data_IF_548578891703
#
_entry.id   IF_548578891703
#
_cell.length_a   1.000
_cell.length_b   1.000
_cell.length_c   1.000
_cell.angle_alpha   90.00
_cell.angle_beta   90.00
_cell.angle_gamma   90.00
#
_symmetry.space_group_name_H-M   'P 1'
#
loop_
_entity.id
_entity.type
_entity.pdbx_description
1 polymer ?
#
# COMPACT_ATOMS: atom_id res chain seq x y z
N UNK A 1 11.93 10.41 23.71
CA UNK A 1 11.34 10.54 22.07
C UNK A 1 9.73 11.46 21.81
N UNK A 2 9.42 11.62 22.27
CA UNK A 2 8.07 12.24 21.71
C UNK A 2 7.84 13.86 21.75
N UNK A 3 8.87 14.27 22.44
CA UNK A 3 9.12 16.24 22.60
C UNK A 3 10.60 15.85 21.38
N UNK A 4 10.89 15.07 21.12
CA UNK A 4 12.13 15.21 19.81
C UNK A 4 11.42 15.27 18.35
N UNK A 5 10.27 14.51 18.60
CA UNK A 5 9.50 13.99 16.72
C UNK A 5 8.52 15.10 17.31
N UNK A 6 8.16 15.53 17.99
CA UNK A 6 7.04 17.08 18.26
C UNK A 6 7.64 18.18 16.89
N UNK A 7 6.25 18.33 16.04
CA UNK A 7 6.94 19.36 15.16
C UNK A 7 6.85 18.82 13.90
N UNK A 8 7.56 17.15 13.35
CA UNK A 8 7.63 16.31 12.31
C UNK A 8 6.77 16.34 11.59
N UNK A 9 6.46 16.86 10.59
CA UNK A 9 5.06 16.20 9.85
C UNK A 9 5.33 15.22 8.57
N UNK A 10 6.40 14.70 8.71
CA UNK A 10 6.90 14.10 7.63
C UNK A 10 8.34 12.84 8.29
N UNK A 11 7.84 11.52 7.96
CA UNK A 11 8.98 10.46 7.95
C UNK A 11 10.41 10.81 7.48
N UNK A 12 10.68 11.64 6.49
CA UNK A 12 11.77 12.52 6.36
C UNK A 12 12.42 13.26 7.45
N UNK A 13 11.70 14.06 7.92
CA UNK A 13 11.96 15.31 9.05
C UNK A 13 12.36 14.38 10.36
N UNK A 14 11.72 13.39 10.38
CA UNK A 14 12.11 12.05 11.58
C UNK A 14 13.46 11.48 11.49
N UNK A 15 14.21 11.28 10.00
CA UNK A 15 15.01 10.37 9.81
C UNK A 15 16.46 11.65 10.00
N UNK A 16 16.16 13.10 9.18
CA UNK A 16 16.86 14.29 9.97
C UNK A 16 17.57 14.12 11.04
N UNK A 17 16.05 14.47 11.92
CA UNK A 17 16.00 14.81 13.53
C UNK A 17 17.19 13.50 14.16
N UNK A 18 17.11 12.33 13.49
CA UNK A 18 17.50 11.24 14.08
C UNK A 18 18.98 10.93 13.41
N UNK A 19 19.44 11.59 12.31
CA UNK A 19 21.07 11.81 11.95
C UNK A 19 21.70 13.00 12.66
N UNK A 20 21.13 13.54 13.38
CA UNK A 20 21.07 14.91 14.53
C UNK A 20 21.43 14.26 15.60
N UNK A 21 20.69 13.06 16.07
CA UNK A 21 20.23 12.81 17.73
C UNK A 21 20.72 11.52 17.86
N UNK A 22 21.71 10.66 17.87
CA UNK A 22 22.13 9.65 18.17
C UNK A 22 21.22 9.03 19.35
N UNK A 23 20.63 9.57 20.22
CA UNK A 23 19.88 8.73 21.95
C UNK A 23 18.45 8.38 20.50
N UNK A 24 18.07 9.21 20.06
CA UNK A 24 16.75 9.28 19.34
C UNK A 24 16.15 8.07 18.42
N UNK A 25 17.67 7.23 17.96
CA UNK A 25 17.49 6.28 17.11
C UNK A 25 17.77 5.51 18.05
N UNK A 26 18.28 4.88 19.25
CA UNK A 26 17.98 4.26 20.08
C UNK A 26 17.00 3.56 20.90
N UNK A 27 16.12 5.38 20.93
CA UNK A 27 14.99 5.40 21.95
C UNK A 27 13.68 4.44 20.97
N UNK A 28 14.02 4.98 19.77
CA UNK A 28 12.76 4.41 18.61
C UNK A 28 13.04 2.86 18.32
N UNK A 29 14.22 2.62 18.46
CA UNK A 29 14.56 0.89 18.33
C UNK A 29 14.02 0.31 19.42
N UNK A 30 14.06 0.83 20.47
CA UNK A 30 14.04 0.17 21.88
C UNK A 30 12.37 0.33 21.57
N UNK A 31 11.49 1.41 21.73
CA UNK A 31 10.26 1.91 21.45
C UNK A 31 9.52 0.58 20.64
N UNK A 32 10.06 0.07 19.42
CA UNK A 32 9.23 -0.98 18.91
C UNK A 32 9.67 -2.87 18.90
N UNK A 33 10.83 -2.94 19.79
CA UNK A 33 11.18 -3.63 20.29
C UNK A 33 9.64 -4.91 20.91
N UNK A 34 9.04 -4.33 21.67
CA UNK A 34 8.12 -5.02 22.03
C UNK A 34 7.22 -5.61 21.15
N UNK A 35 6.55 -4.56 20.01
CA UNK A 35 5.90 -5.30 18.78
C UNK A 35 6.93 -5.81 18.01
N UNK A 36 7.90 -5.79 17.51
CA UNK A 36 8.78 -7.15 17.09
C UNK A 36 8.85 -8.55 17.93
N UNK A 37 9.25 -8.24 19.32
CA UNK A 37 9.12 -9.43 20.42
C UNK A 37 7.42 -10.48 19.90
N UNK A 38 6.74 -9.71 19.53
CA UNK A 38 4.74 -9.95 20.01
C UNK A 38 5.18 -10.64 18.32
N UNK A 39 5.17 -9.69 17.03
CA UNK A 39 5.22 -10.76 15.65
C UNK A 39 6.25 -11.92 15.78
N UNK A 40 7.39 -12.01 16.07
CA UNK A 40 8.34 -13.03 16.54
C UNK A 40 7.80 -14.37 16.98
N UNK A 41 7.00 -14.15 18.12
CA UNK A 41 6.16 -15.26 18.75
C UNK A 41 4.80 -15.73 18.02
N UNK A 42 4.54 -14.48 17.65
CA UNK A 42 3.17 -15.21 16.31
C UNK A 42 3.86 -15.86 15.24
N UNK A 43 5.04 -15.58 14.41
CA UNK A 43 5.29 -16.33 13.03
C UNK A 43 6.32 -17.80 13.80
N UNK A 44 6.81 -17.40 14.91
CA UNK A 44 7.32 -18.93 15.10
C UNK A 44 6.53 -19.81 15.59
N UNK A 45 5.20 -19.78 16.00
CA UNK A 45 4.06 -20.49 16.16
C UNK A 45 3.51 -20.89 14.82
N UNK A 46 3.22 -20.20 13.95
CA UNK A 46 2.77 -20.73 12.82
C UNK A 46 3.47 -21.80 11.59
N UNK A 47 2.63 -22.58 11.14
CA UNK A 47 3.55 -23.33 10.05
C UNK A 47 2.45 -23.23 8.70
N UNK A 48 3.20 -23.19 7.31
CA UNK A 48 2.74 -23.59 6.35
C UNK A 48 2.96 -24.97 5.45
N UNK A 49 1.96 -25.79 5.41
CA UNK A 49 2.25 -27.50 4.78
C UNK A 49 2.86 -27.75 5.45
N UNK A 50 3.04 -28.00 7.19
CA UNK A 50 4.24 -28.43 7.99
C UNK A 50 5.21 -27.84 8.16
N UNK A 51 5.96 -27.00 7.37
CA UNK A 51 7.22 -26.40 7.87
C UNK A 51 6.73 -24.72 8.43
N UNK A 52 7.48 -24.42 9.18
CA UNK A 52 7.37 -23.51 10.06
C UNK A 52 7.87 -21.82 9.58
N UNK A 53 7.46 -21.13 9.45
CA UNK A 53 7.83 -19.72 8.81
C UNK A 53 9.09 -19.65 9.67
N UNK A 54 10.49 -19.48 8.82
CA UNK A 54 11.60 -18.94 8.75
C UNK A 54 11.60 -17.14 9.40
N UNK A 55 11.98 -16.58 10.36
CA UNK A 55 12.36 -15.16 10.42
C UNK A 55 13.80 -14.88 10.17
N UNK A 56 13.92 -14.18 9.61
CA UNK A 56 15.25 -13.48 9.41
C UNK A 56 16.08 -12.75 10.69
N UNK A 57 17.01 -12.70 10.96
CA UNK A 57 17.38 -11.51 11.79
C UNK A 57 17.46 -10.10 10.57
N UNK A 58 17.17 -8.42 11.12
CA UNK A 58 17.40 -7.75 10.42
C UNK A 58 19.02 -7.28 10.16
N UNK A 59 19.42 -7.30 8.75
CA UNK A 59 20.35 -6.36 8.49
C UNK A 59 21.04 -5.58 9.38
N UNK A 60 22.13 -6.05 9.84
CA UNK A 60 23.22 -4.91 10.40
C UNK A 60 23.68 -4.27 9.70
N UNK A 61 24.10 -2.81 10.13
CA UNK A 61 24.82 -1.28 8.97
C UNK A 61 25.81 -2.21 8.79
N UNK A 62 26.74 -2.56 8.84
CA UNK A 62 27.88 -3.17 8.44
C UNK A 62 27.30 -4.20 7.16
N UNK A 63 26.89 -5.19 7.33
CA UNK A 63 26.38 -5.75 6.11
C UNK A 63 25.88 -5.39 5.11
N UNK A 64 24.89 -4.00 5.39
CA UNK A 64 24.27 -2.88 4.09
C UNK A 64 25.49 -2.48 3.76
N UNK A 65 26.43 -1.99 4.34
CA UNK A 65 28.05 -1.47 4.27
C UNK A 65 28.85 -2.05 3.35
N UNK A 66 28.75 -3.60 3.21
CA UNK A 66 29.57 -4.26 2.89
C UNK A 66 28.87 -5.27 1.13
N UNK A 67 27.26 -5.44 1.19
CA UNK A 67 26.99 -5.37 0.09
C UNK A 67 27.05 -3.98 -0.71
N UNK A 68 27.01 -3.02 -0.09
CA UNK A 68 27.05 -1.49 -0.73
C UNK A 68 28.78 -1.50 -1.57
N UNK A 69 29.97 -2.40 -0.98
CA UNK A 69 31.01 -2.38 -1.38
C UNK A 69 31.34 -3.16 -2.32
N UNK A 70 30.42 -4.02 -2.81
CA UNK A 70 30.07 -4.85 -3.32
C UNK A 70 30.06 -4.43 -4.77
N UNK A 71 28.57 -3.82 -4.64
CA UNK A 71 28.14 -2.80 -5.68
C UNK A 71 28.84 -2.35 -5.98
N UNK A 72 29.72 -0.97 -5.92
CA UNK A 72 30.72 -0.49 -6.43
C UNK A 72 31.57 -0.66 -6.83
N UNK A 73 31.66 -2.12 -6.66
CA UNK A 73 32.56 -2.90 -7.83
C UNK A 73 32.74 -3.42 -9.00
N UNK A 74 30.83 -3.18 -9.13
CA UNK A 74 30.35 -3.43 -10.51
C UNK A 74 29.89 -2.69 -11.04
N UNK A 75 29.62 -1.29 -10.39
CA UNK A 75 28.97 0.59 -10.87
C UNK A 75 29.01 1.25 -9.53
N UNK A 76 30.22 1.92 -10.14
CA UNK A 76 30.90 3.09 -9.04
C UNK A 76 30.04 4.47 -8.79
N UNK A 77 28.86 4.77 -9.71
CA UNK A 77 28.36 5.45 -9.67
C UNK A 77 26.85 5.91 -8.83
N UNK A 78 26.45 4.77 -8.53
CA UNK A 78 25.50 5.00 -7.60
C UNK A 78 25.52 4.86 -6.25
N UNK A 79 25.10 5.23 -5.42
CA UNK A 79 25.28 5.46 -4.26
C UNK A 79 24.60 4.91 -3.29
N UNK A 80 24.53 4.48 -1.76
CA UNK A 80 23.45 4.14 -0.95
C UNK A 80 22.57 5.09 -0.56
N UNK A 81 22.47 6.33 -1.03
CA UNK A 81 21.33 7.38 -0.83
C UNK A 81 20.38 7.28 -2.67
N UNK A 82 20.50 6.57 -3.82
CA UNK A 82 19.97 6.58 -4.62
C UNK A 82 18.90 5.32 -4.47
N UNK A 83 17.75 5.48 -3.31
CA UNK A 83 16.56 4.78 -2.68
C UNK A 83 15.82 4.33 -3.60
N UNK A 84 16.00 5.44 -4.62
CA UNK A 84 14.61 5.12 -5.99
C UNK A 84 14.97 4.78 -7.51
N UNK A 85 14.19 3.64 -7.88
CA UNK A 85 14.61 3.66 -9.68
C UNK A 85 15.21 5.02 -10.36
N UNK A 86 14.50 6.01 -10.02
CA UNK A 86 14.79 7.41 -10.74
C UNK A 86 16.08 7.61 -10.43
N UNK A 87 16.38 7.79 -9.29
CA UNK A 87 17.18 8.09 -8.91
C UNK A 87 18.60 7.19 -9.45
N UNK A 88 18.51 6.09 -9.54
CA UNK A 88 19.37 4.70 -10.27
C UNK A 88 19.32 5.34 -11.67
N UNK A 89 18.04 5.19 -12.37
CA UNK A 89 18.23 6.06 -13.55
C UNK A 89 18.54 6.76 -14.49
N UNK A 90 18.64 7.76 -13.62
CA UNK A 90 19.36 9.04 -13.78
C UNK A 90 20.82 9.50 -14.10
N UNK A 91 21.69 8.51 -12.89
CA UNK A 91 22.53 8.45 -12.95
C UNK A 91 23.16 7.53 -14.32
N UNK A 92 22.24 6.23 -14.76
CA UNK A 92 22.82 5.10 -15.44
C UNK A 92 22.01 5.95 -17.06
N UNK A 93 21.66 6.73 -17.20
CA UNK A 93 20.83 7.53 -18.54
C UNK A 93 22.14 7.91 -19.83
N UNK A 94 23.57 7.51 -19.61
CA UNK A 94 24.36 7.55 -20.29
C UNK A 94 24.16 6.18 -21.47
N UNK A 95 23.98 6.22 -22.58
CA UNK A 95 23.30 5.26 -23.51
C UNK A 95 24.67 4.14 -23.50
N UNK A 96 25.50 3.95 -22.20
CA UNK A 96 25.86 2.58 -22.53
C UNK A 96 25.98 1.87 -21.05
N UNK A 97 25.22 2.38 -20.22
CA UNK A 97 24.48 1.38 -19.32
C UNK A 97 24.02 -0.11 -19.68
N UNK A 98 25.30 -0.69 -18.90
CA UNK A 98 24.61 -2.32 -19.15
C UNK A 98 23.49 -2.99 -18.14
N UNK A 99 23.26 -2.57 -17.17
CA UNK A 99 22.16 -2.57 -16.25
C UNK A 99 20.77 -2.10 -16.77
N UNK A 100 20.51 -1.31 -17.39
CA UNK A 100 19.44 -0.38 -18.04
C UNK A 100 19.14 -0.82 -19.71
N UNK A 101 19.64 -2.01 -19.77
CA UNK A 101 19.25 -2.20 -21.79
C UNK A 101 18.02 -1.59 -22.01
N UNK A 102 17.84 -0.74 -23.14
CA UNK A 102 16.52 0.06 -23.72
C UNK A 102 16.32 -1.17 -24.09
N UNK A 103 14.77 -0.59 -23.75
CA UNK A 103 13.06 -1.47 -24.51
C UNK A 103 13.94 -2.77 -25.30
N UNK A 104 13.52 -3.93 -24.67
CA UNK A 104 13.96 -5.11 -25.82
C UNK A 104 13.19 -5.56 -26.77
N UNK A 105 12.56 -4.33 -26.93
CA UNK A 105 12.05 -4.65 -28.31
C UNK A 105 12.83 -2.72 -29.48
N UNK A 106 12.70 -3.22 -30.91
CA UNK A 106 12.88 -2.80 -31.76
C UNK A 106 12.11 -1.47 -31.23
N UNK A 107 12.84 0.00 -31.50
CA UNK A 107 12.22 1.08 -31.08
C UNK A 107 10.46 1.61 -32.10
N UNK A 108 11.24 0.93 -33.29
CA UNK A 108 9.96 1.41 -34.17
C UNK A 108 8.82 0.33 -33.92
N UNK A 109 9.32 -0.87 -33.71
CA UNK A 109 8.20 -1.87 -33.65
C UNK A 109 7.55 -1.78 -32.57
N UNK A 110 8.17 -1.00 -31.04
CA UNK A 110 7.74 -0.59 -29.85
C UNK A 110 6.09 1.53 -30.13
N UNK A 111 7.02 1.45 -30.83
CA UNK A 111 5.85 2.37 -31.23
C UNK A 111 4.85 2.55 -31.88
N UNK A 112 4.44 1.58 -32.89
CA UNK A 112 4.06 0.71 -33.57
C UNK A 112 2.56 -0.04 -32.61
N UNK A 113 3.12 -0.48 -31.50
CA UNK A 113 2.28 -1.37 -30.51
C UNK A 113 1.10 -0.81 -30.28
N UNK A 114 -0.26 -0.99 -30.39
CA UNK A 114 -1.04 -0.31 -29.78
C UNK A 114 -1.23 -0.63 -28.74
N UNK A 115 -2.07 -0.11 -27.52
CA UNK A 115 -2.25 -0.13 -26.20
C UNK A 115 -3.32 -1.38 -26.19
N UNK A 116 -2.97 -2.21 -24.90
CA UNK A 116 -3.50 -3.46 -24.66
C UNK A 116 -5.18 -3.07 -24.36
N UNK A 117 -5.68 -4.24 -25.02
CA UNK A 117 -6.88 -4.14 -25.20
C UNK A 117 -7.56 -4.70 -23.79
N UNK A 118 -8.89 -4.02 -23.32
CA UNK A 118 -9.71 -4.40 -22.06
C UNK A 118 -10.76 -5.65 -22.73
N UNK A 119 -10.73 -6.79 -22.09
CA UNK A 119 -11.29 -7.95 -21.96
C UNK A 119 -12.52 -8.06 -23.26
N UNK A 120 -12.75 -7.92 -24.37
CA UNK A 120 -14.27 -8.28 -24.40
C UNK A 120 -14.88 -9.87 -24.69
N UNK A 121 -16.12 -9.45 -24.31
CA UNK A 121 -17.06 -10.87 -23.66
C UNK A 121 -17.30 -11.22 -25.38
N UNK A 122 -16.90 -12.76 -25.27
CA UNK A 122 -17.34 -13.64 -26.48
C UNK A 122 -19.19 -13.81 -26.28
N UNK A 123 -19.69 -14.77 -27.44
CA UNK A 123 -20.74 -15.59 -27.52
C UNK A 123 -21.28 -16.52 -25.87
N UNK A 124 -20.14 -16.98 -25.84
CA UNK A 124 -19.96 -18.12 -24.93
C UNK A 124 -19.66 -17.92 -23.82
N UNK A 125 -19.68 -16.90 -23.20
CA UNK A 125 -19.34 -16.60 -21.91
C UNK A 125 -18.30 -16.45 -21.26
N UNK A 126 -17.04 -16.50 -22.53
CA UNK A 126 -15.87 -16.99 -22.71
C UNK A 126 -15.42 -15.55 -23.33
N UNK A 127 -14.12 -15.15 -22.82
CA UNK A 127 -13.39 -13.64 -23.77
C UNK A 127 -12.82 -14.18 -25.25
N UNK A 128 -13.06 -13.85 -26.04
CA UNK A 128 -12.39 -13.30 -27.32
C UNK A 128 -10.85 -13.42 -27.54
N UNK A 129 -10.81 -14.15 -28.99
CA UNK A 129 -9.17 -14.56 -28.79
C UNK A 129 -8.63 -13.02 -29.03
N UNK A 130 -7.19 -13.01 -28.46
CA UNK A 130 -6.41 -12.09 -28.82
C UNK A 130 -6.59 -11.26 -29.91
N UNK A 131 -6.22 -12.12 -30.83
CA UNK A 131 -6.14 -12.10 -32.53
C UNK A 131 -7.66 -11.22 -33.23
N UNK A 132 -8.79 -11.95 -32.06
CA UNK A 132 -10.03 -11.10 -32.92
C UNK A 132 -10.18 -9.72 -31.87
N UNK A 133 -9.85 -9.60 -30.67
CA UNK A 133 -9.82 -8.23 -30.06
C UNK A 133 -8.87 -7.10 -30.07
N UNK A 134 -7.47 -7.31 -30.88
CA UNK A 134 -6.18 -6.52 -31.42
C UNK A 134 -6.66 -5.71 -32.11
N UNK A 135 -6.72 -4.39 -32.11
CA UNK A 135 -6.90 -3.65 -32.99
C UNK A 135 -8.70 -2.98 -33.17
N UNK A 136 -9.23 -3.69 -32.26
CA UNK A 136 -10.66 -3.32 -32.09
C UNK A 136 -11.05 -2.31 -30.91
N UNK A 137 -11.49 -1.11 -31.29
CA UNK A 137 -11.95 -0.02 -30.57
C UNK A 137 -12.82 -0.72 -29.11
N UNK A 138 -12.21 -0.38 -27.44
CA UNK A 138 -12.35 -0.87 -26.55
C UNK A 138 -13.48 0.22 -25.93
N UNK A 139 -14.66 0.03 -25.34
CA UNK A 139 -15.77 0.60 -24.83
C UNK A 139 -15.42 -0.06 -23.12
N UNK A 140 -15.13 1.12 -22.59
CA UNK A 140 -15.06 0.42 -20.95
C UNK A 140 -16.69 -0.45 -20.34
N UNK A 141 -17.45 -0.62 -21.83
CA UNK A 141 -18.97 -1.19 -21.07
C UNK A 141 -18.62 -2.90 -20.74
N UNK A 142 -17.64 -3.23 -21.36
CA UNK A 142 -17.09 -4.79 -20.70
C UNK A 142 -16.46 -4.73 -18.83
N UNK A 143 -15.64 -3.26 -18.63
CA UNK A 143 -15.45 -3.29 -17.75
C UNK A 143 -16.25 -4.11 -16.20
N UNK A 144 -16.14 -4.78 -15.66
CA UNK A 144 -17.38 -5.47 -14.51
C UNK A 144 -17.51 -4.66 -13.56
N UNK A 145 -16.41 -3.65 -12.97
CA UNK A 145 -16.56 -2.13 -12.42
C UNK A 145 -17.83 -1.45 -12.43
N UNK A 146 -17.96 -1.40 -13.78
CA UNK A 146 -18.91 -0.32 -14.24
C UNK A 146 -20.07 -0.69 -14.79
N UNK A 147 -20.29 -2.35 -14.95
CA UNK A 147 -21.37 -2.69 -15.49
C UNK A 147 -23.11 -2.70 -14.29
N UNK A 148 -22.06 -2.95 -12.86
CA UNK A 148 -23.22 -2.52 -11.80
C UNK A 148 -23.35 -1.24 -11.33
N UNK A 149 -23.02 -0.12 -11.89
CA UNK A 149 -23.38 1.06 -11.68
C UNK A 149 -24.66 1.85 -11.72
N UNK A 150 -25.58 1.14 -11.49
CA UNK A 150 -27.08 1.00 -11.35
C UNK A 150 -26.87 2.61 -10.95
N UNK A 151 -28.02 3.45 -11.92
CA UNK A 151 -28.28 4.75 -11.79
C UNK A 151 -28.87 4.93 -10.14
N UNK A 152 -28.43 5.04 -8.93
CA UNK A 152 -28.92 5.42 -7.81
C UNK A 152 -29.74 6.02 -7.76
N UNK A 153 -30.89 6.48 -7.50
CA UNK A 153 -31.79 7.42 -7.72
C UNK A 153 -31.18 9.04 -6.91
N UNK A 154 -30.17 9.77 -8.20
CA UNK A 154 -29.94 11.34 -7.83
C UNK A 154 -31.12 11.87 -7.26
N UNK A 155 -31.23 12.60 -6.31
CA UNK A 155 -32.17 13.72 -5.79
C UNK A 155 -31.33 14.78 -6.43
N UNK A 156 -32.23 15.33 -7.22
CA UNK A 156 -31.32 16.56 -8.24
C UNK A 156 -30.41 17.67 -7.80
N UNK A 157 -30.15 17.84 -6.37
CA UNK A 157 -29.30 18.26 -5.58
C UNK A 157 -28.15 17.89 -4.81
N UNK A 158 -27.15 17.72 -5.84
CA UNK A 158 -25.79 17.84 -5.34
C UNK A 158 -24.96 16.97 -6.71
N UNK A 159 -24.67 17.48 -7.85
CA UNK A 159 -23.41 17.20 -8.85
C UNK A 159 -22.33 17.30 -8.01
N UNK A 160 -21.87 15.98 -7.51
CA UNK A 160 -20.80 15.14 -7.58
C UNK A 160 -19.99 14.69 -8.38
N UNK A 161 -18.71 15.76 -8.64
CA UNK A 161 -17.67 15.40 -9.82
C UNK A 161 -17.25 13.77 -9.68
N UNK A 162 -16.81 13.26 -10.94
CA UNK A 162 -16.52 12.68 -10.88
C UNK A 162 -15.08 12.34 -10.32
N UNK A 163 -15.49 11.33 -9.28
CA UNK A 163 -14.11 11.37 -8.58
C UNK A 163 -13.98 9.66 -7.66
N UNK A 164 -13.14 8.70 -7.81
CA UNK A 164 -13.24 7.63 -7.56
C UNK A 164 -13.55 7.10 -6.27
N UNK A 165 -14.42 7.20 -5.92
CA UNK A 165 -15.54 7.03 -4.27
C UNK A 165 -14.95 5.72 -4.42
N UNK A 166 -14.15 4.76 -3.09
CA UNK A 166 -14.56 3.73 -3.03
C UNK A 166 -15.86 3.27 -2.30
N UNK A 167 -16.93 2.20 -2.68
CA UNK A 167 -17.85 1.47 -2.30
C UNK A 167 -18.43 1.23 -1.25
N UNK A 168 -17.59 2.40 -0.10
CA UNK A 168 -18.19 2.99 0.82
C UNK A 168 -19.10 3.58 1.03
N UNK A 169 -20.80 2.78 1.36
CA UNK A 169 -21.73 3.87 1.83
C UNK A 169 -21.74 4.85 3.13
N UNK A 170 -21.96 6.26 2.74
CA UNK A 170 -22.42 7.50 3.73
C UNK A 170 -23.00 6.98 4.96
N UNK A 171 -23.01 6.04 5.26
CA UNK A 171 -23.31 5.10 6.92
C UNK A 171 -22.33 4.44 7.17
N UNK A 172 -20.63 4.25 6.59
CA UNK A 172 -19.52 4.31 6.94
C UNK A 172 -19.81 4.98 8.55
N UNK A 173 -18.96 4.00 9.63
CA UNK A 173 -19.07 4.81 10.83
C UNK A 173 -18.54 5.94 11.29
N UNK A 174 -19.18 6.79 11.80
CA UNK A 174 -18.73 8.16 11.68
C UNK A 174 -19.00 8.10 13.23
N UNK A 175 -18.12 8.89 13.82
CA UNK A 175 -17.78 9.25 15.30
C UNK A 175 -19.28 9.78 15.59
N UNK A 176 -20.02 9.95 15.37
CA UNK A 176 -21.64 9.70 15.34
C UNK A 176 -22.72 8.64 15.55
N UNK A 177 -22.14 7.75 15.06
CA UNK A 177 -22.97 6.23 15.42
C UNK A 177 -22.72 6.05 16.33
N UNK A 178 -21.35 6.21 17.06
CA UNK A 178 -20.08 4.98 18.04
C UNK A 178 -20.02 5.93 19.17
N UNK A 179 -21.54 5.76 19.51
CA UNK A 179 -21.50 6.85 21.23
C UNK A 179 -20.74 5.64 22.63
N UNK A 180 -21.07 4.36 22.31
CA UNK A 180 -20.82 3.44 23.49
C UNK A 180 -19.49 2.59 23.10
N UNK A 181 -18.43 2.45 24.08
CA UNK A 181 -17.45 1.30 23.84
C UNK A 181 -17.61 0.70 25.09
N UNK A 182 -18.18 -0.18 25.23
CA UNK A 182 -18.36 -1.37 26.50
C UNK A 182 -17.09 -1.78 26.37
N UNK A 183 -16.48 -2.59 27.30
CA UNK A 183 -15.90 -3.78 27.55
C UNK A 183 -16.28 -5.02 27.81
N UNK A 184 -15.85 -6.17 27.42
CA UNK A 184 -16.24 -7.27 27.10
C UNK A 184 -15.73 -7.88 28.39
N UNK A 185 -16.68 -8.43 29.37
CA UNK A 185 -16.81 -8.91 30.54
C UNK A 185 -15.67 -10.21 30.68
N UNK A 186 -15.80 -10.92 29.38
CA UNK A 186 -14.87 -12.32 29.51
C UNK A 186 -13.35 -12.07 29.00
N UNK A 187 -13.22 -10.89 28.15
CA UNK A 187 -11.77 -10.50 28.06
C UNK A 187 -11.27 -8.87 28.32
N UNK A 188 -11.89 -8.12 28.81
CA UNK A 188 -11.62 -6.87 29.11
C UNK A 188 -11.19 -6.26 27.77
N UNK A 189 -11.59 -6.58 26.43
CA UNK A 189 -11.48 -5.69 25.48
C UNK A 189 -12.06 -4.86 24.86
N UNK A 190 -12.24 -3.65 24.79
CA UNK A 190 -13.33 -2.46 24.38
C UNK A 190 -14.03 -2.86 23.45
N UNK A 191 -15.14 -2.55 22.88
CA UNK A 191 -15.86 -3.32 22.30
C UNK A 191 -16.99 -2.28 21.34
N UNK A 192 -17.10 -2.04 20.23
CA UNK A 192 -18.39 -0.56 19.63
C UNK A 192 -19.50 -1.24 19.95
N UNK A 193 -20.39 -1.00 20.22
CA UNK A 193 -21.80 -1.01 20.26
C UNK A 193 -22.18 0.12 19.07
N UNK A 194 -23.24 -1.13 18.07
CA UNK A 194 -24.11 -0.46 16.55
C UNK A 194 -25.75 0.03 17.06
N UNK A 195 -26.08 0.75 16.93
CA UNK A 195 -27.26 1.14 16.83
C UNK A 195 -28.05 1.98 15.80
N UNK A 196 -29.09 1.31 15.04
CA UNK A 196 -29.33 2.05 14.23
C UNK A 196 -29.92 3.07 13.86
N UNK A 197 -30.59 3.54 15.08
CA UNK A 197 -30.63 4.74 15.65
C UNK A 197 -29.57 5.47 16.52
N UNK A 198 -29.85 7.09 16.97
CA UNK A 198 -29.06 7.71 18.29
C UNK A 198 -29.77 7.37 19.14
N UNK A 199 -29.41 6.36 20.12
CA UNK A 199 -29.72 6.09 21.68
C UNK A 199 -29.78 7.31 22.10
N UNK A 200 -31.08 7.59 22.91
CA UNK A 200 -31.31 8.95 23.63
C UNK A 200 -30.57 8.29 25.14
N UNK A 201 -30.72 9.24 25.80
CA UNK A 201 -29.79 9.63 27.26
C UNK A 201 -30.08 8.44 28.22
N UNK A 202 -32.02 8.59 28.00
CA UNK A 202 -32.71 7.60 29.22
C UNK A 202 -32.69 6.21 28.50
N UNK A 203 -32.51 5.74 27.30
CA UNK A 203 -31.95 4.38 26.88
C UNK A 203 -30.68 3.95 27.28
N UNK A 204 -30.37 4.92 27.42
CA UNK A 204 -28.31 4.78 27.62
C UNK A 204 -28.27 4.30 29.32
N UNK A 205 -29.02 4.66 30.12
CA UNK A 205 -28.95 4.56 31.46
C UNK A 205 -29.54 2.32 31.89
N UNK A 206 -30.50 2.05 30.89
CA UNK A 206 -30.08 0.85 30.51
C UNK A 206 -29.61 -0.72 29.81
N UNK A 207 -28.22 0.36 29.34
CA UNK A 207 -27.13 -0.53 28.23
C UNK A 207 -26.16 -0.90 29.93
#
# INVERSE_FOLDING_TARGET
MEKLINGCNSLENIQEKVKINSQLEKELLQSMEPTQNLLSNIFTRQNLKNEPFKMFEPTTKTEMKTFWESVHLVNNSITMEDTSQKKVADKCGSGECDIYRSIRSDADIFKELKGLFDFISGPDDHYISFSEAYEKETTEEYCPSLQNRKSRNIRKDVEKKEGNSMDFSPTAQYEKNVRTIVKCVECNKPRVLYACHKILEEEFCLL
#
